data_IF_073131629186
#
_entry.id   IF_073131629186
#
_cell.length_a   1.000
_cell.length_b   1.000
_cell.length_c   1.000
_cell.angle_alpha   90.00
_cell.angle_beta   90.00
_cell.angle_gamma   90.00
#
_symmetry.space_group_name_H-M   'P 1'
#
loop_
_entity.id
_entity.type
_entity.pdbx_description
1 polymer ?
#
# COMPACT_ATOMS: atom_id res chain seq x y z
N UNK A 1 -17.28 -23.76 -8.73
CA UNK A 1 -16.19 -23.27 -8.63
C UNK A 1 -15.96 -21.36 -8.19
N UNK A 2 -15.40 -21.50 -7.00
CA UNK A 2 -15.30 -19.93 -6.77
C UNK A 2 -14.10 -19.24 -7.56
N UNK A 3 -14.77 -18.05 -7.68
CA UNK A 3 -13.54 -17.16 -8.39
C UNK A 3 -12.60 -16.62 -7.33
N UNK A 4 -11.76 -16.81 -8.08
CA UNK A 4 -10.06 -15.99 -7.74
C UNK A 4 -10.85 -15.47 -6.53
N UNK A 5 -10.00 -15.41 -4.91
CA UNK A 5 -9.98 -13.86 -4.69
C UNK A 5 -9.26 -13.03 -5.01
N UNK A 6 -9.03 -11.28 -4.94
CA UNK A 6 -8.40 -10.51 -5.46
C UNK A 6 -7.56 -10.27 -4.19
N UNK A 7 -6.29 -9.65 -4.52
CA UNK A 7 -5.54 -9.28 -3.15
C UNK A 7 -6.34 -8.30 -2.87
N UNK A 8 -6.06 -7.72 -1.65
CA UNK A 8 -6.83 -6.67 -0.56
C UNK A 8 -5.30 -5.21 -0.25
N UNK A 9 -5.48 -4.29 -0.79
CA UNK A 9 -4.64 -3.35 -0.49
C UNK A 9 -4.82 -2.22 -0.22
N UNK A 10 -4.16 -2.11 0.91
CA UNK A 10 -4.54 -0.48 2.16
C UNK A 10 -3.92 0.60 1.24
N UNK A 11 -4.11 1.75 0.84
CA UNK A 11 -4.28 2.93 0.14
C UNK A 11 -4.20 3.91 1.52
N UNK A 12 -3.12 4.65 1.58
CA UNK A 12 -3.00 5.52 3.10
C UNK A 12 -2.34 6.80 2.22
N UNK A 13 -3.23 8.20 2.66
CA UNK A 13 -2.73 9.08 1.71
C UNK A 13 -4.04 10.56 2.33
N UNK A 14 -3.30 11.41 2.87
CA UNK A 14 -4.71 12.54 3.06
C UNK A 14 -4.92 13.38 1.83
N UNK A 15 -4.61 13.46 0.83
CA UNK A 15 -4.77 13.69 -0.58
C UNK A 15 -6.43 12.71 -0.74
N UNK A 16 -7.32 13.13 -0.73
CA UNK A 16 -8.38 11.98 -1.30
C UNK A 16 -8.11 11.64 -3.06
N UNK A 17 -8.11 12.31 -3.08
CA UNK A 17 -8.25 12.75 -5.27
C UNK A 17 -6.86 11.53 -5.76
N UNK A 18 -5.75 11.39 -4.99
CA UNK A 18 -4.99 10.65 -4.62
C UNK A 18 -4.91 9.43 -4.56
N UNK A 19 -5.59 8.89 -3.45
CA UNK A 19 -6.19 7.34 -3.22
C UNK A 19 -7.18 7.29 -4.21
N UNK A 20 -7.98 7.85 -4.42
CA UNK A 20 -8.98 7.56 -5.41
C UNK A 20 -8.55 7.38 -6.78
N UNK A 21 -7.94 8.16 -7.23
CA UNK A 21 -7.16 7.89 -8.29
C UNK A 21 -6.07 6.49 -8.44
N UNK A 22 -5.50 6.19 -7.54
CA UNK A 22 -5.00 5.17 -7.61
C UNK A 22 -5.77 3.85 -7.20
N UNK A 23 -6.77 3.90 -6.46
CA UNK A 23 -8.02 2.83 -6.01
C UNK A 23 -8.10 2.44 -6.99
N UNK A 24 -8.69 3.48 -8.51
CA UNK A 24 -9.34 3.13 -9.39
C UNK A 24 -8.27 2.34 -10.63
N UNK A 25 -7.27 2.55 -10.61
CA UNK A 25 -6.28 2.01 -11.77
C UNK A 25 -5.90 0.72 -10.87
N UNK A 26 -5.65 0.43 -9.80
CA UNK A 26 -5.57 -0.85 -9.26
C UNK A 26 -6.64 -2.04 -9.02
N UNK A 27 -7.75 -0.94 -8.95
CA UNK A 27 -8.97 -1.59 -8.96
C UNK A 27 -9.24 -2.71 -10.47
N UNK A 28 -8.81 -2.00 -11.62
CA UNK A 28 -8.94 -2.00 -12.93
C UNK A 28 -7.95 -2.78 -12.92
N UNK A 29 -7.06 -3.06 -12.87
CA UNK A 29 -5.82 -4.35 -12.36
C UNK A 29 -6.03 -5.86 -11.67
N UNK A 30 -7.19 -5.49 -11.08
CA UNK A 30 -7.75 -7.13 -10.36
C UNK A 30 -7.37 -6.28 -9.24
N UNK A 31 -7.17 -5.88 -8.26
CA UNK A 31 -6.70 -5.72 -7.03
C UNK A 31 -8.07 -5.13 -6.32
N UNK A 32 -8.36 -5.44 -4.97
CA UNK A 32 -9.19 -5.19 -3.82
C UNK A 32 -8.40 -3.69 -2.83
N UNK A 33 -9.15 -2.61 -3.07
CA UNK A 33 -8.26 -1.46 -2.69
C UNK A 33 -9.44 -0.62 -1.58
N UNK A 34 -8.77 -0.87 -0.16
CA UNK A 34 -9.25 0.36 0.40
C UNK A 34 -8.69 1.58 0.54
N UNK A 35 -9.55 2.67 1.21
CA UNK A 35 -8.37 3.93 1.57
C UNK A 35 -8.71 4.09 2.57
N UNK A 36 -7.59 5.07 3.26
CA UNK A 36 -7.56 5.95 4.23
C UNK A 36 -7.09 7.63 4.24
N UNK A 37 -7.64 8.12 4.70
CA UNK A 37 -6.54 9.32 4.75
C UNK A 37 -6.06 9.48 5.84
N UNK A 38 -5.56 8.92 7.00
CA UNK A 38 -4.69 8.89 7.90
C UNK A 38 -4.18 7.55 8.79
N UNK A 39 -3.44 7.77 9.09
CA UNK A 39 -2.59 6.72 10.21
C UNK A 39 -3.25 5.92 10.85
N UNK A 40 -4.68 6.66 11.83
CA UNK A 40 -5.61 6.24 12.32
C UNK A 40 -6.49 5.55 11.79
N UNK A 41 -7.11 6.02 10.91
CA UNK A 41 -7.96 5.08 9.68
C UNK A 41 -7.68 4.06 9.03
N UNK A 42 -5.97 3.94 8.51
CA UNK A 42 -5.45 2.86 8.39
C UNK A 42 -5.57 1.82 9.20
N UNK A 43 -5.16 2.01 10.88
CA UNK A 43 -5.21 1.15 11.57
C UNK A 43 -6.54 0.67 11.81
N UNK A 44 -7.26 1.16 11.94
CA UNK A 44 -8.88 0.75 11.82
C UNK A 44 -9.27 -0.03 11.02
N UNK A 45 -9.05 0.06 9.65
CA UNK A 45 -9.10 -1.04 8.65
C UNK A 45 -8.29 -2.07 8.71
N UNK A 46 -7.26 -1.78 8.93
CA UNK A 46 -6.34 -3.11 9.19
C UNK A 46 -6.69 -4.18 10.38
N UNK A 47 -7.38 -3.82 11.26
CA UNK A 47 -8.47 -4.16 11.94
C UNK A 47 -9.43 -4.90 11.84
N UNK A 48 -10.00 -4.41 10.87
CA UNK A 48 -11.73 -4.99 10.16
C UNK A 48 -11.35 -5.90 8.97
N UNK A 49 -10.01 -5.56 8.30
CA UNK A 49 -9.54 -6.00 7.27
C UNK A 49 -8.59 -7.01 7.29
N UNK A 50 -8.75 -8.04 8.19
CA UNK A 50 -7.01 -8.73 8.21
C UNK A 50 -6.73 -9.51 7.39
N UNK A 51 -7.36 -9.68 6.24
CA UNK A 51 -6.64 -10.02 4.52
C UNK A 51 -5.57 -9.15 3.77
N UNK A 52 -6.08 -7.72 4.49
CA UNK A 52 -4.98 -7.09 3.44
C UNK A 52 -3.65 -7.33 3.55
N UNK A 53 -3.02 -7.46 2.30
CA UNK A 53 -1.84 -7.62 2.06
C UNK A 53 -0.99 -7.19 1.58
N UNK A 54 -0.85 -6.11 1.73
CA UNK A 54 0.09 -4.89 1.34
C UNK A 54 -0.91 -3.16 1.59
N UNK A 55 0.37 -2.76 1.96
CA UNK A 55 -0.19 -1.07 2.26
C UNK A 55 0.47 -0.16 1.56
N UNK A 56 0.35 0.75 0.78
CA UNK A 56 0.81 1.90 0.13
C UNK A 56 0.58 2.86 0.65
N UNK A 57 1.70 3.33 1.85
CA UNK A 57 1.08 4.83 2.56
C UNK A 57 2.06 5.97 1.91
N UNK A 58 1.20 6.98 1.86
CA UNK A 58 2.24 8.10 1.63
C UNK A 58 2.99 8.88 3.02
N UNK A 59 4.21 9.43 2.59
CA UNK A 59 5.28 9.27 3.69
C UNK A 59 4.81 10.51 4.67
N UNK A 60 4.19 11.71 4.24
CA UNK A 60 3.92 12.97 4.75
C UNK A 60 2.82 13.08 5.08
N UNK A 61 1.98 13.00 6.10
CA UNK A 61 0.78 12.87 6.46
C UNK A 61 0.55 14.41 7.38
N UNK A 62 -0.86 14.99 7.27
CA UNK A 62 -0.89 15.87 8.96
C UNK A 62 -0.96 14.71 10.28
N UNK A 63 -0.52 15.10 11.41
CA UNK A 63 -1.00 14.56 12.76
C UNK A 63 0.34 13.01 12.93
N UNK A 64 0.07 11.92 11.72
CA UNK A 64 1.22 11.09 12.05
C UNK A 64 1.65 10.72 10.52
N UNK A 65 2.93 10.40 10.54
CA UNK A 65 3.26 10.07 9.11
C UNK A 65 3.23 8.23 8.68
N UNK A 66 3.77 8.48 7.69
CA UNK A 66 3.56 7.20 7.17
C UNK A 66 5.14 6.19 7.50
N UNK A 67 6.28 6.91 8.03
CA UNK A 67 6.64 6.19 9.20
C UNK A 67 6.37 5.44 10.08
N UNK A 68 5.25 6.43 10.76
CA UNK A 68 4.99 6.11 12.17
C UNK A 68 3.89 5.13 12.10
N UNK A 69 3.18 4.90 10.86
CA UNK A 69 2.28 4.22 10.69
C UNK A 69 3.21 2.61 10.67
N UNK A 70 4.53 2.31 9.85
CA UNK A 70 5.34 1.53 9.62
C UNK A 70 5.38 0.97 10.89
N UNK A 71 6.38 1.43 12.15
CA UNK A 71 6.73 1.33 13.25
C UNK A 71 5.55 0.75 13.91
N UNK A 72 4.06 0.91 13.88
CA UNK A 72 3.28 0.55 14.53
C UNK A 72 3.40 -1.17 13.73
N UNK A 73 3.45 -0.60 12.48
CA UNK A 73 3.21 -2.47 11.63
C UNK A 73 4.40 -3.40 12.54
N UNK A 74 5.29 -2.63 12.31
CA UNK A 74 6.41 -3.59 12.58
C UNK A 74 6.42 -4.25 13.97
N UNK A 75 5.96 -3.55 15.08
CA UNK A 75 5.68 -3.90 16.43
C UNK A 75 4.39 -4.96 16.90
N UNK A 76 3.57 -5.16 15.62
CA UNK A 76 2.17 -5.95 15.59
C UNK A 76 2.58 -6.80 15.54
N UNK A 77 2.21 -8.04 16.47
CA UNK A 77 2.88 -9.29 16.01
C UNK A 77 1.94 -10.51 14.62
N UNK A 78 0.94 -9.71 14.43
CA UNK A 78 0.38 -10.24 13.33
C UNK A 78 0.58 -9.38 11.96
N UNK A 79 1.15 -8.21 11.69
CA UNK A 79 1.70 -7.39 10.98
C UNK A 79 2.96 -7.39 10.55
N UNK A 80 3.99 -7.45 11.75
CA UNK A 80 5.36 -7.37 11.30
C UNK A 80 6.18 -7.53 10.35
N UNK A 81 5.22 -8.22 9.62
CA UNK A 81 5.95 -8.34 8.18
C UNK A 81 4.96 -8.08 6.89
N UNK A 82 4.10 -7.45 6.96
CA UNK A 82 3.28 -6.84 6.25
C UNK A 82 4.06 -6.05 5.44
N UNK A 83 3.91 -6.19 3.88
CA UNK A 83 5.01 -5.52 2.98
C UNK A 83 3.98 -4.37 3.07
N UNK A 84 5.03 -3.15 2.71
CA UNK A 84 4.40 -2.06 2.80
C UNK A 84 5.55 -0.95 1.62
N UNK A 85 4.50 -0.36 0.71
CA UNK A 85 5.36 0.40 -0.14
C UNK A 85 4.94 2.19 0.30
N UNK A 86 5.85 2.68 0.42
CA UNK A 86 6.38 4.03 0.27
C UNK A 86 5.88 4.79 -0.62
N UNK A 87 5.19 6.14 -0.65
CA UNK A 87 5.10 7.26 -1.88
C UNK A 87 5.40 8.57 -1.11
N UNK A 88 6.05 8.62 -1.93
CA UNK A 88 6.73 10.27 -1.53
C UNK A 88 6.93 11.58 -2.68
N UNK A 89 6.45 12.97 -2.35
CA UNK A 89 6.76 14.31 -2.81
C UNK A 89 8.15 14.09 -2.31
N UNK A 90 8.23 14.16 -1.83
CA UNK A 90 10.07 14.29 -1.13
C UNK A 90 10.21 13.84 0.04
N UNK A 91 11.77 12.63 -0.14
CA UNK A 91 12.07 12.03 0.69
C UNK A 91 13.66 12.45 1.20
N UNK A 92 14.09 12.84 2.07
CA UNK A 92 15.82 13.04 2.34
C UNK A 92 16.30 11.58 2.99
N UNK A 93 17.60 11.83 2.83
CA UNK A 93 18.68 10.78 2.95
C UNK A 93 18.29 10.37 4.43
N UNK A 94 17.56 11.05 5.58
CA UNK A 94 17.38 10.35 7.03
C UNK A 94 16.15 9.62 7.11
N UNK A 95 14.99 9.75 6.08
CA UNK A 95 13.94 9.31 5.89
C UNK A 95 14.10 7.95 4.94
N UNK A 96 14.78 8.08 4.29
CA UNK A 96 15.51 6.72 3.17
C UNK A 96 15.84 5.63 4.25
N UNK A 97 16.73 6.74 5.29
CA UNK A 97 17.55 5.49 5.78
C UNK A 97 16.20 4.96 6.69
N UNK A 98 15.53 5.37 7.60
CA UNK A 98 14.47 5.14 8.39
C UNK A 98 14.00 3.88 7.57
N UNK A 99 13.29 4.09 6.83
CA UNK A 99 12.60 3.10 5.81
C UNK A 99 13.11 1.92 5.77
N UNK A 100 14.78 1.81 5.30
CA UNK A 100 15.37 1.01 5.27
C UNK A 100 15.48 -0.36 6.29
N UNK A 101 15.63 0.11 7.29
CA UNK A 101 15.33 -0.08 8.99
C UNK A 101 13.99 -0.80 9.17
N UNK A 102 12.82 -0.19 8.31
CA UNK A 102 11.66 -0.94 8.57
C UNK A 102 11.50 -1.75 7.81
N UNK A 103 12.27 -1.96 6.45
CA UNK A 103 12.18 -2.95 5.78
C UNK A 103 10.53 -2.84 4.76
N UNK A 104 10.87 -1.39 4.39
CA UNK A 104 9.85 -1.42 3.41
C UNK A 104 10.21 -2.24 2.53
N UNK A 105 9.08 -2.38 1.32
CA UNK A 105 9.53 -3.20 0.37
C UNK A 105 9.98 -2.06 -0.92
N UNK A 106 9.18 -1.02 -1.03
CA UNK A 106 10.20 0.24 -2.13
C UNK A 106 9.71 1.40 -2.21
N UNK A 107 10.01 2.46 -2.40
CA UNK A 107 9.55 3.61 -2.37
C UNK A 107 9.39 4.25 -3.66
N UNK A 108 8.62 4.79 -4.17
CA UNK A 108 7.89 5.93 -5.48
C UNK A 108 8.33 7.05 -4.89
N UNK A 109 9.06 7.77 -6.10
CA UNK A 109 8.76 9.42 -6.03
C UNK A 109 7.11 9.41 -7.08
N UNK A 110 6.31 10.69 -6.40
CA UNK A 110 5.66 11.46 -6.66
C UNK A 110 5.84 12.20 -7.96
N UNK A 111 5.56 12.32 -9.20
CA UNK A 111 3.88 11.43 -9.71
C UNK A 111 5.07 9.87 -10.02
N UNK A 112 3.75 9.05 -9.30
CA UNK A 112 4.36 7.88 -9.78
C UNK A 112 3.80 7.01 -10.61
N UNK A 113 5.14 6.58 -11.47
CA UNK A 113 4.62 5.97 -13.11
C UNK A 113 4.39 4.87 -12.97
N UNK A 114 3.19 4.28 -12.95
CA UNK A 114 2.04 3.29 -12.62
C UNK A 114 3.05 1.99 -13.53
N UNK A 115 3.00 1.99 -14.24
CA UNK A 115 4.19 0.45 -15.01
C UNK A 115 4.87 0.12 -13.92
N UNK A 116 6.01 1.17 -13.37
CA UNK A 116 6.89 0.41 -12.63
C UNK A 116 6.54 -0.16 -10.82
N UNK A 117 4.96 1.04 -10.66
CA UNK A 117 4.37 0.42 -9.31
C UNK A 117 3.84 -1.04 -9.45
N UNK A 118 3.01 -1.23 -11.05
CA UNK A 118 2.27 -2.57 -11.21
C UNK A 118 3.34 -4.19 -11.29
N UNK A 119 4.41 -3.22 -11.92
CA UNK A 119 5.53 -4.71 -11.90
C UNK A 119 6.08 -4.75 -10.53
N UNK A 120 6.10 -4.03 -9.32
CA UNK A 120 6.30 -4.59 -8.01
C UNK A 120 5.33 -5.21 -8.03
N UNK A 121 3.86 -4.65 -7.85
CA UNK A 121 2.68 -5.55 -7.34
C UNK A 121 2.67 -6.79 -8.14
N UNK A 122 2.77 -7.19 -9.26
CA UNK A 122 3.02 -8.48 -10.40
C UNK A 122 4.04 -9.41 -9.48
N UNK A 123 5.35 -8.61 -9.32
CA UNK A 123 6.40 -9.45 -8.67
C UNK A 123 5.90 -10.11 -7.29
N UNK A 124 5.27 -9.36 -6.55
CA UNK A 124 4.76 -9.73 -5.24
C UNK A 124 3.86 -10.72 -5.45
N UNK A 125 2.56 -10.64 -6.20
CA UNK A 125 1.38 -11.05 -6.21
C UNK A 125 1.48 -11.79 -7.95
N UNK A 126 1.66 -12.95 -8.05
CA UNK A 126 2.15 -13.47 -9.53
C UNK A 126 0.96 -14.27 -9.93
N UNK A 127 -0.14 -14.46 -8.95
CA UNK A 127 -1.15 -15.49 -9.40
C UNK A 127 -1.75 -14.42 -10.42
N UNK A 128 -2.53 -15.44 -11.14
CA UNK A 128 -3.57 -14.80 -12.60
C UNK A 128 -4.80 -13.66 -11.70
N UNK A 129 -4.91 -12.76 -12.31
CA UNK A 129 -5.70 -11.76 -11.62
C UNK A 129 -7.45 -12.07 -12.34
N UNK A 130 -8.38 -11.82 -11.49
CA UNK A 130 -9.33 -11.94 -11.83
C UNK A 130 -9.98 -12.18 -12.88
N UNK A 131 -9.82 -10.78 -14.03
CA UNK A 131 -9.61 -10.15 -15.16
C UNK A 131 -9.08 -10.85 -16.47
N UNK A 132 -8.46 -12.16 -15.91
CA UNK A 132 -7.55 -12.93 -16.77
C UNK A 132 -8.48 -13.58 -16.95
N UNK A 133 -9.47 -13.88 -17.78
CA UNK A 133 -10.60 -14.88 -18.29
C UNK A 133 -9.80 -15.41 -19.64
N UNK A 134 -9.91 -15.19 -19.95
CA UNK A 134 -10.39 -16.00 -20.81
C UNK A 134 -10.04 -16.05 -21.75
N UNK A 135 -10.00 -15.99 -21.69
CA UNK A 135 -10.76 -16.35 -22.74
C UNK A 135 -10.58 -16.60 -23.33
#
# INVERSE_FOLDING_TARGET
MPAPTRQQLLLVDDEEDANEELAELLEGEGFCCFTAPSVKVALKLLTEHPDIALVITDLRMPEESGISLIKRLREHTSRQHLPVIVTSGHADMEDVSDLLRLQVLDLFRKPIYHVRLLETLNNLFPEPKVYQVGN
#
